data_IF_053121702309
#
_entry.id   IF_053121702309
#
_cell.length_a   1.000
_cell.length_b   1.000
_cell.length_c   1.000
_cell.angle_alpha   90.00
_cell.angle_beta   90.00
_cell.angle_gamma   90.00
#
_symmetry.space_group_name_H-M   'P 1'
#
loop_
_entity.id
_entity.type
_entity.pdbx_description
1 polymer ?
#
# COMPACT_ATOMS: atom_id res chain seq x y z
N UNK A 1 18.89 36.69 -21.90
CA UNK A 1 18.42 36.52 -20.31
C UNK A 1 18.06 34.96 -20.35
N UNK A 2 19.04 34.56 -19.46
CA UNK A 2 18.92 32.67 -18.88
C UNK A 2 18.73 32.64 -17.29
N UNK A 3 18.14 31.61 -17.06
CA UNK A 3 17.76 31.21 -15.73
C UNK A 3 19.40 31.49 -14.45
N UNK A 4 18.64 32.69 -13.56
CA UNK A 4 19.96 32.66 -13.19
C UNK A 4 19.68 31.64 -11.70
N UNK A 5 20.23 30.30 -11.66
CA UNK A 5 20.63 29.64 -10.38
C UNK A 5 21.07 30.27 -9.10
N UNK A 6 20.45 30.64 -8.24
CA UNK A 6 20.53 31.42 -6.52
C UNK A 6 20.91 29.88 -5.83
N UNK A 7 22.02 29.58 -5.43
CA UNK A 7 22.03 28.92 -3.97
C UNK A 7 21.67 29.81 -2.99
N UNK A 8 20.20 29.18 -2.72
CA UNK A 8 19.94 29.82 -1.08
C UNK A 8 20.71 29.56 -0.16
N UNK A 9 21.36 30.45 0.66
CA UNK A 9 21.63 30.11 1.66
C UNK A 9 20.59 31.37 2.21
N UNK A 10 20.06 29.95 3.24
CA UNK A 10 18.60 30.85 3.86
C UNK A 10 19.43 31.77 5.07
N UNK A 11 19.94 33.04 4.59
CA UNK A 11 19.48 34.03 5.46
C UNK A 11 17.97 34.44 6.21
N UNK A 12 18.11 34.16 7.57
CA UNK A 12 16.98 33.88 8.03
C UNK A 12 16.08 35.36 7.85
N UNK A 13 14.63 34.78 6.82
CA UNK A 13 13.64 35.35 6.82
C UNK A 13 12.39 34.26 6.77
N UNK A 14 12.05 33.86 7.51
CA UNK A 14 10.98 32.72 7.26
C UNK A 14 9.65 33.11 6.25
N UNK A 15 9.83 32.71 4.92
CA UNK A 15 8.83 33.01 3.92
C UNK A 15 8.34 31.92 4.13
N UNK A 16 7.07 31.34 3.92
CA UNK A 16 6.76 29.95 4.21
C UNK A 16 6.80 29.14 2.54
N UNK A 17 7.75 29.23 2.19
CA UNK A 17 7.71 28.62 0.87
C UNK A 17 6.88 26.76 0.81
N UNK A 18 6.05 26.47 0.79
CA UNK A 18 5.86 25.04 0.89
C UNK A 18 6.90 24.36 -0.24
N UNK A 19 7.94 23.48 0.23
CA UNK A 19 8.47 22.74 -0.78
C UNK A 19 7.71 21.76 -0.81
N UNK A 20 7.08 21.68 -2.45
CA UNK A 20 6.38 20.54 -1.97
C UNK A 20 7.42 19.35 -2.68
N UNK A 21 7.72 18.65 -1.49
CA UNK A 21 8.58 17.45 -2.35
C UNK A 21 7.06 16.52 -2.19
N UNK A 22 7.80 15.72 -3.57
CA UNK A 22 6.62 14.54 -3.89
C UNK A 22 6.76 13.30 -2.52
N UNK A 23 5.39 13.33 -2.12
CA UNK A 23 5.49 12.26 -0.92
C UNK A 23 4.66 10.97 -1.26
N UNK A 24 5.86 9.56 -1.08
CA UNK A 24 5.87 8.86 -1.49
C UNK A 24 4.79 8.28 -0.46
N UNK A 25 3.92 7.50 -0.75
CA UNK A 25 2.40 6.74 -0.07
C UNK A 25 2.38 5.26 -0.66
N UNK A 26 2.13 4.56 0.32
CA UNK A 26 1.85 3.13 0.20
C UNK A 26 0.20 2.46 -0.35
N UNK A 27 -0.75 3.86 -0.23
CA UNK A 27 -1.92 3.56 -0.61
C UNK A 27 -2.55 5.14 -1.16
N UNK A 28 -3.21 5.12 -1.31
CA UNK A 28 -4.25 6.49 -1.72
C UNK A 28 -5.87 5.96 -1.22
N UNK A 29 -6.56 6.60 -0.62
CA UNK A 29 -7.52 6.56 0.14
C UNK A 29 -8.99 6.92 -1.13
N UNK A 30 -8.22 7.79 -2.12
CA UNK A 30 -9.55 8.63 -3.12
C UNK A 30 -8.87 8.46 -4.64
N UNK A 31 -8.72 6.94 -4.74
CA UNK A 31 -8.14 6.54 -5.72
C UNK A 31 -7.03 7.33 -5.68
N UNK A 32 -6.51 7.32 -7.81
CA UNK A 32 -5.55 7.62 -8.29
C UNK A 32 -5.28 9.26 -8.23
N UNK A 33 -5.97 9.80 -8.13
CA UNK A 33 -6.18 11.26 -8.12
C UNK A 33 -5.56 11.65 -7.09
N UNK A 34 -5.90 11.13 -5.69
CA UNK A 34 -5.06 11.76 -5.12
C UNK A 34 -3.44 11.82 -4.72
N UNK A 35 -3.13 13.36 -4.41
CA UNK A 35 -1.63 13.34 -4.37
C UNK A 35 -0.85 12.25 -4.15
N UNK A 36 0.28 12.59 -4.47
CA UNK A 36 1.26 11.58 -3.54
C UNK A 36 1.60 9.99 -4.69
N UNK A 37 3.18 9.76 -4.46
CA UNK A 37 3.88 8.55 -5.52
C UNK A 37 3.58 7.16 -4.88
N UNK A 38 2.81 6.08 -5.94
CA UNK A 38 2.39 5.07 -4.74
C UNK A 38 3.76 4.34 -5.04
N UNK A 39 4.03 3.63 -3.95
CA UNK A 39 5.52 1.97 -4.25
C UNK A 39 4.36 1.55 -3.27
N UNK A 40 5.54 0.30 -3.27
CA UNK A 40 5.45 -1.12 -3.24
C UNK A 40 5.16 -1.15 -1.40
N UNK A 41 4.58 -1.42 -0.71
CA UNK A 41 4.04 -1.40 0.57
C UNK A 41 4.87 -2.42 1.57
N UNK A 42 5.46 -2.37 2.94
CA UNK A 42 6.10 -2.72 3.74
C UNK A 42 5.74 -4.09 3.58
N UNK A 43 4.60 -4.50 3.72
CA UNK A 43 4.06 -5.99 3.96
C UNK A 43 4.71 -7.07 2.90
N UNK A 44 5.39 -6.14 1.79
CA UNK A 44 6.44 -7.26 1.63
C UNK A 44 7.59 -7.92 1.76
N UNK A 45 7.26 -9.06 2.37
CA UNK A 45 8.67 -9.61 3.31
C UNK A 45 9.28 -8.83 4.43
N UNK A 46 7.92 -7.55 4.61
CA UNK A 46 8.27 -6.71 5.77
C UNK A 46 9.55 -5.86 5.54
N UNK A 47 9.43 -5.85 3.81
CA UNK A 47 10.47 -4.46 3.32
C UNK A 47 11.79 -5.80 3.21
N UNK A 48 11.55 -6.57 3.28
CA UNK A 48 12.78 -7.29 2.68
C UNK A 48 12.13 -8.43 1.65
N UNK A 49 12.74 -7.93 -0.06
CA UNK A 49 12.55 -8.91 -0.80
C UNK A 49 12.73 -10.15 -1.23
N UNK A 50 13.94 -10.09 -0.35
CA UNK A 50 14.77 -11.68 -0.24
C UNK A 50 13.49 -12.39 0.86
N UNK A 51 13.45 -12.35 1.72
CA UNK A 51 11.83 -13.04 1.99
C UNK A 51 10.70 -12.96 1.66
N UNK A 52 10.29 -12.00 1.08
CA UNK A 52 9.07 -11.61 0.05
C UNK A 52 9.52 -13.04 -1.16
N UNK A 53 10.93 -13.33 -1.78
CA UNK A 53 10.82 -14.08 -2.84
C UNK A 53 10.45 -15.69 -1.60
N UNK A 54 11.01 -15.82 -0.61
CA UNK A 54 10.37 -17.19 -0.03
C UNK A 54 9.07 -17.63 0.55
N UNK A 55 8.92 -16.42 0.78
CA UNK A 55 7.58 -16.34 1.85
C UNK A 55 6.16 -16.78 0.25
N UNK A 56 6.16 -15.62 -0.67
CA UNK A 56 5.25 -15.73 -1.77
C UNK A 56 5.35 -17.02 -2.46
N UNK A 57 6.59 -17.28 -2.99
CA UNK A 57 7.07 -18.86 -3.62
C UNK A 57 6.37 -19.77 -2.81
N UNK A 58 6.55 -19.99 -1.35
CA UNK A 58 6.00 -20.92 -0.02
C UNK A 58 4.30 -20.75 -0.45
N UNK A 59 3.72 -19.90 -0.69
CA UNK A 59 1.85 -19.73 -0.84
C UNK A 59 1.95 -20.15 -2.03
N UNK A 60 2.19 -20.20 -3.38
CA UNK A 60 1.63 -20.45 -4.43
C UNK A 60 2.31 -21.71 -4.79
N UNK A 61 3.68 -22.47 -4.43
CA UNK A 61 4.13 -23.68 -4.41
C UNK A 61 3.59 -24.72 -3.67
N UNK A 62 3.33 -24.07 -2.39
CA UNK A 62 3.10 -25.30 -1.78
C UNK A 62 1.76 -24.68 -0.67
N UNK A 63 1.12 -23.98 0.07
CA UNK A 63 0.14 -23.63 0.71
C UNK A 63 -1.04 -23.80 -0.62
N UNK A 64 -1.20 -22.94 -1.55
CA UNK A 64 -2.20 -22.75 -2.50
C UNK A 64 -1.96 -23.96 -3.04
N UNK A 65 -1.48 -25.03 -3.11
CA UNK A 65 -1.85 -26.52 -3.69
C UNK A 65 -1.90 -27.91 -2.87
N UNK A 66 -2.06 -27.31 -1.45
CA UNK A 66 -2.03 -28.41 -0.30
C UNK A 66 -3.74 -28.49 -0.29
N UNK A 67 -4.40 -28.38 -1.42
CA UNK A 67 -5.51 -28.31 -1.15
C UNK A 67 -6.46 -28.50 -2.58
N UNK A 68 -6.61 -29.38 -3.41
CA UNK A 68 -7.77 -29.57 -4.61
C UNK A 68 -8.92 -28.55 -4.10
N UNK A 69 -9.02 -27.74 -5.31
CA UNK A 69 -10.24 -26.44 -5.38
C UNK A 69 -11.68 -27.50 -4.26
N UNK A 70 -12.23 -28.38 -4.50
CA UNK A 70 -13.23 -29.09 -4.40
C UNK A 70 -12.89 -29.65 -2.36
N UNK A 71 -11.96 -29.82 -2.09
CA UNK A 71 -11.47 -30.10 -0.97
C UNK A 71 -11.80 -29.21 -0.28
N UNK A 72 -11.73 -27.57 -0.46
CA UNK A 72 -11.64 -26.56 0.21
C UNK A 72 -13.61 -26.46 0.77
N UNK A 73 -12.67 -25.36 2.25
CA UNK A 73 -14.23 -25.24 2.38
C UNK A 73 -15.15 -24.07 1.53
N UNK A 74 -16.58 -24.56 1.70
CA UNK A 74 -17.12 -23.54 0.07
C UNK A 74 -16.94 -22.27 0.30
N UNK A 75 -16.99 -21.56 1.79
CA UNK A 75 -17.34 -20.18 2.22
C UNK A 75 -16.03 -19.39 1.93
N UNK A 76 -16.90 -17.89 1.67
CA UNK A 76 -15.52 -17.04 1.26
C UNK A 76 -14.77 -16.35 3.04
N UNK A 77 -13.92 -16.55 3.01
CA UNK A 77 -13.20 -16.62 3.99
C UNK A 77 -12.49 -15.12 4.58
N UNK A 78 -12.43 -14.55 5.74
CA UNK A 78 -11.50 -13.51 6.32
C UNK A 78 -11.78 -13.65 7.90
N UNK A 79 -10.04 -13.34 7.83
CA UNK A 79 -9.85 -12.44 9.52
C UNK A 79 -9.55 -11.65 9.28
N UNK A 80 -9.49 -10.60 10.48
CA UNK A 80 -9.17 -9.38 11.02
C UNK A 80 -9.44 -8.57 11.79
N UNK A 81 -8.65 -7.53 12.37
CA UNK A 81 -9.27 -6.51 13.37
C UNK A 81 -10.42 -5.57 13.45
N UNK A 82 -11.66 -5.44 14.30
CA UNK A 82 -12.93 -4.69 14.03
C UNK A 82 -12.91 -3.81 14.96
N UNK A 83 -12.02 -2.34 15.22
CA UNK A 83 -11.95 -1.74 16.54
C UNK A 83 -12.71 -0.64 16.98
N UNK A 84 -12.91 -0.53 18.08
CA UNK A 84 -13.83 0.47 18.81
C UNK A 84 -13.09 2.07 18.09
N UNK A 85 -14.51 2.85 17.34
CA UNK A 85 -14.20 3.92 16.89
C UNK A 85 -14.58 5.03 17.25
N UNK A 86 -14.33 4.87 19.22
CA UNK A 86 -13.98 6.36 19.82
C UNK A 86 -12.87 6.25 19.80
N UNK A 87 -11.85 5.86 19.16
CA UNK A 87 -10.18 6.10 18.92
C UNK A 87 -10.15 7.55 18.05
N UNK A 88 -11.19 7.56 16.95
CA UNK A 88 -10.90 8.73 16.21
C UNK A 88 -11.37 8.12 14.79
N UNK A 89 -12.08 9.46 13.93
CA UNK A 89 -12.14 8.69 12.63
C UNK A 89 -10.96 8.54 11.70
N UNK A 90 -9.52 8.93 11.73
CA UNK A 90 -8.79 8.99 10.71
C UNK A 90 -8.22 7.59 10.98
N UNK A 91 -8.33 6.88 12.59
CA UNK A 91 -7.59 5.27 12.28
C UNK A 91 -8.56 4.13 11.34
N UNK A 92 -9.35 4.03 11.22
CA UNK A 92 -10.91 3.34 11.10
C UNK A 92 -11.91 3.28 9.84
N UNK A 93 -11.15 3.99 8.58
CA UNK A 93 -12.30 4.07 7.60
C UNK A 93 -12.73 2.50 7.19
N UNK A 94 -12.15 1.81 7.16
CA UNK A 94 -12.30 0.20 6.38
C UNK A 94 -13.32 -0.42 7.75
N UNK A 95 -13.18 0.26 8.60
CA UNK A 95 -14.38 -0.68 9.98
C UNK A 95 -15.48 -0.92 9.21
N UNK A 96 -16.59 -0.07 8.17
CA UNK A 96 -18.01 -0.23 8.00
C UNK A 96 -17.96 -1.58 7.32
N UNK A 97 -16.67 -1.21 5.77
CA UNK A 97 -17.08 -2.27 5.30
C UNK A 97 -16.33 -3.81 6.03
N UNK A 98 -15.81 -3.54 6.59
CA UNK A 98 -15.46 -5.21 7.99
C UNK A 98 -16.72 -5.20 8.86
N UNK A 99 -17.58 -4.85 8.78
CA UNK A 99 -18.77 -4.74 9.91
C UNK A 99 -19.96 -4.98 8.63
N UNK A 100 -20.14 -4.49 7.39
CA UNK A 100 -20.86 -4.62 6.67
C UNK A 100 -20.62 -6.15 5.89
N UNK A 101 -19.18 -6.78 5.76
CA UNK A 101 -18.77 -8.42 5.67
C UNK A 101 -19.06 -8.94 6.60
N UNK A 102 -18.98 -8.96 7.56
CA UNK A 102 -19.10 -9.63 8.94
C UNK A 102 -20.87 -9.84 9.08
N UNK A 103 -21.17 -9.03 8.94
CA UNK A 103 -23.14 -9.14 8.85
C UNK A 103 -23.38 -10.22 7.80
N UNK A 104 -22.68 -10.74 6.99
CA UNK A 104 -22.71 -11.34 5.38
C UNK A 104 -22.58 -12.71 6.67
N UNK A 105 -21.80 -12.97 7.43
CA UNK A 105 -21.41 -14.44 8.25
C UNK A 105 -22.68 -14.47 8.79
N UNK A 106 -23.72 -13.75 9.28
CA UNK A 106 -24.84 -13.84 10.17
C UNK A 106 -25.89 -13.85 9.27
N UNK A 107 -25.74 -13.20 8.13
CA UNK A 107 -26.71 -13.41 7.44
C UNK A 107 -27.44 -14.73 6.72
N UNK A 108 -25.91 -15.35 6.16
CA UNK A 108 -25.77 -16.60 5.58
C UNK A 108 -24.54 -17.42 6.05
N UNK A 109 -24.35 -18.07 6.87
CA UNK A 109 -23.23 -18.85 7.57
C UNK A 109 -22.63 -19.84 6.94
N UNK A 110 -23.69 -20.36 5.84
CA UNK A 110 -23.41 -21.60 5.16
C UNK A 110 -22.13 -21.41 3.77
N UNK A 111 -22.51 -19.43 3.31
CA UNK A 111 -21.20 -19.17 2.47
C UNK A 111 -20.06 -18.33 2.76
N UNK A 112 -20.22 -17.63 4.18
CA UNK A 112 -19.21 -16.61 4.70
C UNK A 112 -18.92 -17.05 6.04
N UNK A 113 -17.43 -16.97 5.91
CA UNK A 113 -16.93 -17.27 7.36
C UNK A 113 -15.73 -15.46 7.36
N UNK A 114 -16.60 -14.45 7.47
CA UNK A 114 -16.13 -13.17 8.07
C UNK A 114 -16.20 -12.77 9.18
N UNK A 115 -15.21 -13.28 10.30
CA UNK A 115 -15.06 -12.95 11.37
C UNK A 115 -13.84 -11.41 11.56
N UNK A 116 -14.14 -11.58 12.96
CA UNK A 116 -13.06 -10.36 13.39
C UNK A 116 -12.44 -10.99 14.57
N UNK A 117 -11.19 -11.24 14.83
CA UNK A 117 -10.19 -11.93 15.85
C UNK A 117 -10.33 -11.02 17.59
N UNK A 118 -9.76 -11.46 18.44
CA UNK A 118 -10.01 -11.31 19.88
C UNK A 118 -9.96 -9.84 19.99
N UNK A 119 -9.20 -8.97 19.05
CA UNK A 119 -9.49 -7.57 19.26
C UNK A 119 -10.85 -6.78 18.96
N UNK A 120 -12.12 -7.27 18.66
CA UNK A 120 -13.06 -7.33 18.04
C UNK A 120 -13.70 -6.18 19.09
N UNK A 121 -14.11 -5.19 19.01
CA UNK A 121 -14.78 -3.85 19.93
C UNK A 121 -16.16 -4.05 19.23
N UNK A 122 -16.90 -4.88 19.16
CA UNK A 122 -18.32 -4.90 18.15
C UNK A 122 -19.26 -4.29 19.40
N UNK A 123 -18.99 -4.44 21.01
CA UNK A 123 -20.04 -4.28 22.05
C UNK A 123 -19.83 -2.43 21.84
N UNK A 124 -19.55 -1.87 21.31
CA UNK A 124 -19.44 0.03 21.15
C UNK A 124 -20.26 0.44 20.27
N UNK A 125 -20.99 -0.09 18.93
CA UNK A 125 -21.54 0.24 18.16
C UNK A 125 -22.49 1.48 18.14
N UNK A 126 -22.81 1.46 19.56
CA UNK A 126 -23.56 2.87 19.70
C UNK A 126 -23.05 4.01 19.36
N UNK A 127 -23.40 4.16 18.34
CA UNK A 127 -23.32 5.84 17.69
C UNK A 127 -21.99 6.37 18.17
N UNK A 128 -21.06 6.68 18.37
CA UNK A 128 -19.83 7.53 18.88
C UNK A 128 -20.36 8.80 19.55
N UNK A 129 -20.43 8.73 20.72
CA UNK A 129 -20.51 9.71 21.57
C UNK A 129 -20.29 11.09 20.56
N UNK A 130 -21.42 11.66 20.28
CA UNK A 130 -20.88 13.43 19.44
C UNK A 130 -19.86 14.11 20.07
N UNK A 131 -18.73 14.19 20.16
CA UNK A 131 -17.64 14.61 20.16
C UNK A 131 -17.66 15.80 19.38
N UNK A 132 -17.35 16.77 19.58
CA UNK A 132 -17.02 17.93 18.69
C UNK A 132 -15.94 17.96 18.02
N UNK A 133 -14.86 16.91 17.63
CA UNK A 133 -13.51 16.30 17.28
C UNK A 133 -13.84 15.68 16.28
N UNK A 134 -15.35 14.86 16.03
CA UNK A 134 -15.81 13.68 14.95
C UNK A 134 -17.07 14.28 14.46
N UNK A 135 -17.61 15.15 14.26
CA UNK A 135 -18.79 15.59 13.86
C UNK A 135 -18.69 15.31 12.01
N UNK A 136 -17.70 15.82 11.46
CA UNK A 136 -17.46 15.80 9.78
C UNK A 136 -17.42 14.37 9.51
N UNK A 137 -16.88 13.37 10.17
CA UNK A 137 -16.87 12.35 10.06
C UNK A 137 -17.98 11.51 10.26
N UNK A 138 -19.05 11.85 11.46
CA UNK A 138 -20.63 10.98 11.61
C UNK A 138 -21.04 11.49 10.19
N UNK A 139 -20.97 12.97 9.92
CA UNK A 139 -21.82 13.50 8.74
C UNK A 139 -21.63 12.56 7.33
N UNK A 140 -20.24 12.02 7.34
CA UNK A 140 -19.83 11.55 6.15
C UNK A 140 -20.27 9.92 6.47
N UNK A 141 -19.90 9.09 7.52
CA UNK A 141 -20.25 7.67 7.41
C UNK A 141 -22.08 8.05 7.98
N UNK A 142 -22.72 9.05 8.46
CA UNK A 142 -23.87 8.94 8.12
C UNK A 142 -24.70 9.03 6.69
N UNK A 143 -23.77 9.96 6.33
CA UNK A 143 -24.11 9.87 4.36
C UNK A 143 -23.51 8.63 3.78
N UNK A 144 -22.98 7.67 3.86
CA UNK A 144 -22.42 6.67 3.66
C UNK A 144 -23.88 5.16 4.17
N UNK A 145 -23.91 5.91 5.16
CA UNK A 145 -25.19 4.67 6.00
C UNK A 145 -26.68 5.17 5.65
N UNK A 146 -26.54 5.80 5.42
CA UNK A 146 -27.39 6.32 4.85
C UNK A 146 -28.47 5.67 3.48
N UNK A 147 -26.88 5.80 2.46
CA UNK A 147 -27.40 4.46 1.38
C UNK A 147 -27.04 3.13 1.34
N UNK A 148 -26.35 2.62 2.58
CA UNK A 148 -26.56 1.15 2.92
C UNK A 148 -26.97 0.64 4.17
N UNK A 149 -27.95 1.60 4.29
CA UNK A 149 -28.98 1.37 5.77
C UNK A 149 -29.54 -0.30 6.24
N UNK A 150 -28.76 -1.22 5.74
CA UNK A 150 -29.11 -2.73 5.97
C UNK A 150 -27.92 -3.63 6.90
N UNK A 151 -26.97 -2.35 7.39
CA UNK A 151 -26.18 -3.00 7.97
C UNK A 151 -26.55 -3.80 9.49
N UNK A 152 -27.18 -5.10 9.90
CA UNK A 152 -27.59 -5.38 10.48
C UNK A 152 -27.22 -4.92 11.84
N UNK A 153 -28.04 -4.02 12.76
CA UNK A 153 -27.70 -3.37 14.49
C UNK A 153 -27.20 -5.14 14.84
N UNK A 154 -26.18 -5.49 14.84
CA UNK A 154 -25.40 -7.02 15.39
C UNK A 154 -26.23 -6.49 16.48
N UNK A 155 -26.39 -5.68 17.16
CA UNK A 155 -26.82 -5.68 18.84
C UNK A 155 -27.80 -6.20 19.17
N UNK A 156 -28.83 -6.26 17.77
CA UNK A 156 -30.48 -7.09 17.52
C UNK A 156 -30.93 -8.42 17.55
N UNK A 157 -29.13 -8.99 16.93
CA UNK A 157 -29.38 -10.08 16.53
C UNK A 157 -28.65 -11.10 17.98
N UNK A 158 -29.56 -11.90 18.58
CA UNK A 158 -28.98 -12.58 19.87
C UNK A 158 -28.13 -13.81 19.17
N UNK A 159 -26.69 -13.68 19.99
CA UNK A 159 -25.70 -14.25 20.12
C UNK A 159 -24.89 -13.92 18.73
N UNK A 160 -25.39 -12.55 17.74
CA UNK A 160 -24.62 -12.33 16.45
C UNK A 160 -22.90 -12.27 17.05
N UNK A 161 -22.93 -11.26 17.83
CA UNK A 161 -21.16 -11.40 18.31
C UNK A 161 -20.42 -12.51 18.52
N UNK A 162 -20.72 -13.75 19.04
CA UNK A 162 -20.07 -14.97 19.15
C UNK A 162 -20.01 -15.58 17.59
N UNK A 163 -20.73 -14.56 16.26
CA UNK A 163 -21.09 -15.75 15.59
C UNK A 163 -19.99 -15.20 14.67
N UNK A 164 -19.82 -13.54 14.89
CA UNK A 164 -18.64 -13.02 14.43
C UNK A 164 -17.05 -12.66 14.97
N UNK A 165 -17.05 -13.04 16.34
CA UNK A 165 -15.80 -13.32 16.93
C UNK A 165 -15.16 -14.84 16.91
N UNK A 166 -13.97 -14.59 16.53
CA UNK A 166 -12.97 -15.70 16.91
C UNK A 166 -11.93 -15.55 17.45
N UNK A 167 -11.66 -16.67 18.45
CA UNK A 167 -10.59 -16.16 19.50
C UNK A 167 -9.16 -16.77 18.80
N UNK A 168 -9.26 -17.66 18.31
CA UNK A 168 -8.13 -17.80 17.34
C UNK A 168 -7.51 -17.28 15.85
N UNK A 169 -6.15 -17.34 16.53
CA UNK A 169 -5.29 -16.59 15.63
C UNK A 169 -5.12 -17.82 14.09
N UNK A 170 -5.48 -17.05 13.23
CA UNK A 170 -5.08 -17.84 12.07
C UNK A 170 -3.98 -17.43 10.93
N UNK A 171 -3.06 -17.95 10.95
CA UNK A 171 -1.88 -17.64 9.82
C UNK A 171 -2.49 -17.74 8.63
N UNK A 172 -1.47 -16.76 7.56
CA UNK A 172 -2.44 -16.54 5.92
C UNK A 172 -2.19 -18.19 5.04
N UNK A 173 -1.50 -19.18 5.90
CA UNK A 173 -1.36 -20.49 5.14
C UNK A 173 -2.98 -21.54 5.66
N UNK A 174 -3.59 -21.16 6.23
CA UNK A 174 -4.62 -21.36 7.02
C UNK A 174 -6.55 -20.74 5.91
N UNK A 175 -5.72 -19.56 5.36
CA UNK A 175 -6.69 -19.05 4.37
C UNK A 175 -6.99 -20.18 2.92
N UNK A 176 -5.91 -21.02 2.62
CA UNK A 176 -5.89 -21.79 1.59
C UNK A 176 -7.33 -22.66 2.04
N UNK A 177 -7.20 -23.01 3.06
CA UNK A 177 -8.52 -24.27 3.12
C UNK A 177 -9.71 -23.74 2.93
N UNK A 178 -10.13 -22.59 2.44
CA UNK A 178 -11.34 -21.78 1.74
C UNK A 178 -11.04 -21.61 0.17
N UNK A 179 -12.36 -22.11 -0.57
CA UNK A 179 -12.72 -21.53 -1.80
C UNK A 179 -12.62 -20.13 -2.47
N UNK A 180 -12.93 -19.29 -1.38
CA UNK A 180 -12.82 -17.71 -1.39
C UNK A 180 -12.07 -17.26 0.08
N UNK A 181 -11.11 -16.21 -0.27
CA UNK A 181 -10.50 -15.12 0.56
C UNK A 181 -11.34 -13.61 0.23
N UNK A 182 -11.39 -12.96 1.15
CA UNK A 182 -11.88 -11.74 1.11
C UNK A 182 -11.09 -10.82 1.51
N UNK A 183 -10.38 -9.62 0.37
CA UNK A 183 -9.18 -8.89 1.29
C UNK A 183 -10.53 -7.37 1.44
N UNK A 184 -10.71 -6.99 2.83
CA UNK A 184 -10.97 -5.81 3.36
C UNK A 184 -10.33 -4.27 3.32
N UNK A 185 -10.32 -3.70 3.76
CA UNK A 185 -9.75 -2.12 3.52
C UNK A 185 -9.22 -2.49 4.89
N UNK A 186 -8.42 -1.88 5.43
CA UNK A 186 -7.36 -1.78 6.18
C UNK A 186 -7.78 -0.50 7.49
N UNK A 187 -6.86 -0.11 8.13
CA UNK A 187 -6.28 1.24 8.85
C UNK A 187 -6.28 2.51 7.76
N UNK A 188 -5.90 3.27 7.65
CA UNK A 188 -5.72 4.58 7.05
C UNK A 188 -3.72 4.83 6.72
N UNK A 189 -3.52 4.40 8.42
CA UNK A 189 -2.18 4.38 8.54
C UNK A 189 -1.44 3.24 7.71
N UNK A 190 -1.92 2.18 7.54
CA UNK A 190 -1.49 0.52 7.66
C UNK A 190 -1.70 0.09 6.35
N UNK A 191 -2.44 0.96 5.33
CA UNK A 191 -2.63 0.65 3.98
C UNK A 191 -4.14 0.24 3.67
N UNK A 192 -4.40 -0.22 2.45
CA UNK A 192 -5.61 -0.83 2.00
C UNK A 192 -5.49 -2.23 2.65
N UNK A 193 -4.91 -3.34 2.50
CA UNK A 193 -4.69 -4.15 3.55
C UNK A 193 -3.51 -4.68 3.27
N UNK A 194 -2.72 -5.83 4.54
CA UNK A 194 -1.98 -6.35 4.89
C UNK A 194 -1.27 -8.10 4.43
N UNK A 195 -2.70 -7.95 3.93
CA UNK A 195 -2.72 -9.61 3.61
C UNK A 195 -3.08 -9.38 2.14
N UNK A 196 -3.96 -8.67 1.75
CA UNK A 196 -4.00 -8.84 0.27
C UNK A 196 -2.92 -9.19 -1.15
N UNK A 197 -1.57 -8.98 -0.61
CA UNK A 197 -0.63 -9.66 -1.39
C UNK A 197 -0.18 -11.17 -0.98
N UNK A 198 -0.69 -11.48 -0.54
CA UNK A 198 -0.55 -13.33 -0.03
C UNK A 198 -1.71 -13.90 -0.55
N UNK A 199 -2.39 -12.94 -0.45
CA UNK A 199 -3.94 -14.03 -1.40
C UNK A 199 -3.82 -14.68 -2.66
N UNK A 200 -3.13 -13.38 -3.50
CA UNK A 200 -2.79 -13.65 -4.89
C UNK A 200 -1.91 -15.34 -5.10
N UNK A 201 -1.39 -15.86 -4.01
CA UNK A 201 -0.43 -17.05 -3.98
C UNK A 201 -1.41 -18.64 -3.34
N UNK A 202 -2.47 -18.23 -3.26
CA UNK A 202 -3.45 -19.12 -2.22
C UNK A 202 -3.40 -20.84 -2.79
N UNK A 203 -4.16 -19.98 -4.23
CA UNK A 203 -4.88 -20.80 -5.28
C UNK A 203 -6.33 -20.74 -4.79
N UNK A 204 -6.50 -19.54 -4.23
CA UNK A 204 -8.54 -19.16 -3.82
C UNK A 204 -9.04 -18.35 -4.63
N UNK A 205 -10.22 -18.10 -4.77
CA UNK A 205 -10.65 -17.02 -5.83
C UNK A 205 -10.73 -15.84 -4.70
N UNK A 206 -9.60 -15.20 -5.10
CA UNK A 206 -9.76 -13.33 -4.76
C UNK A 206 -11.02 -12.99 -4.28
N UNK A 207 -11.64 -12.27 -3.49
CA UNK A 207 -12.48 -11.30 -3.18
C UNK A 207 -11.94 -10.22 -3.17
N UNK A 208 -12.19 -8.79 -3.40
CA UNK A 208 -11.86 -7.67 -3.05
C UNK A 208 -13.33 -6.87 -2.81
N UNK A 209 -13.25 -6.12 -1.49
CA UNK A 209 -15.28 -5.36 -1.48
C UNK A 209 -14.79 -4.53 -2.26
N UNK A 210 -15.49 -3.59 -2.40
CA UNK A 210 -15.95 -2.43 -3.51
C UNK A 210 -15.38 -1.27 -2.18
N UNK A 211 -14.55 -0.38 -2.84
CA UNK A 211 -14.38 1.00 -2.27
C UNK A 211 -13.32 1.03 -3.14
N UNK A 212 -12.57 2.51 -3.00
CA UNK A 212 -11.98 3.57 -3.60
C UNK A 212 -10.30 3.71 -3.21
N UNK A 213 -9.87 2.68 -2.60
CA UNK A 213 -8.65 2.90 -2.21
C UNK A 213 -7.70 2.03 -3.06
N UNK A 214 -6.56 2.45 -3.13
CA UNK A 214 -5.65 2.10 -4.26
C UNK A 214 -4.16 1.79 -3.81
N UNK A 215 -3.81 0.59 -4.70
CA UNK A 215 -1.96 0.60 -4.68
C UNK A 215 -1.82 0.65 -5.29
N UNK A 216 -0.27 0.54 -5.58
CA UNK A 216 0.96 0.89 -7.01
C UNK A 216 0.38 -0.58 -8.24
N UNK A 217 -0.10 -1.74 -7.69
CA UNK A 217 -0.01 -2.36 -8.46
C UNK A 217 -1.61 -2.81 -9.11
N UNK A 218 -2.62 -2.20 -8.09
CA UNK A 218 -3.75 -2.27 -8.87
C UNK A 218 -4.45 -1.54 -10.26
N UNK A 219 -3.89 -1.38 -11.31
CA UNK A 219 -4.11 -1.09 -12.00
C UNK A 219 -3.90 -2.16 -13.43
N UNK A 220 -3.23 -3.33 -12.79
CA UNK A 220 -2.73 -4.73 -13.52
C UNK A 220 -4.07 -5.72 -12.96
N UNK A 221 -4.96 -5.02 -11.61
CA UNK A 221 -5.61 -6.39 -11.62
C UNK A 221 -7.41 -6.17 -12.81
N UNK A 222 -7.54 -6.99 -12.86
CA UNK A 222 -8.70 -7.50 -13.94
C UNK A 222 -10.06 -7.73 -13.34
N UNK A 223 -11.13 -6.94 -12.68
CA UNK A 223 -11.71 -7.73 -12.26
C UNK A 223 -12.69 -8.96 -12.85
N UNK A 224 -13.33 -9.67 -13.27
CA UNK A 224 -13.63 -11.02 -13.27
C UNK A 224 -12.46 -12.23 -13.86
N UNK A 225 -11.30 -11.63 -13.99
CA UNK A 225 -10.00 -12.36 -14.41
C UNK A 225 -8.74 -12.32 -13.17
N UNK A 226 -9.03 -11.66 -12.24
CA UNK A 226 -7.77 -11.31 -11.26
C UNK A 226 -8.72 -11.98 -9.64
N UNK A 227 -9.91 -11.09 -9.89
CA UNK A 227 -10.81 -11.23 -8.74
C UNK A 227 -12.41 -11.29 -8.97
N UNK A 228 -13.06 -11.14 -7.77
CA UNK A 228 -14.51 -10.50 -8.06
C UNK A 228 -14.26 -9.47 -7.08
N UNK A 229 -15.21 -8.98 -7.62
CA UNK A 229 -15.89 -7.61 -6.80
C UNK A 229 -16.92 -7.87 -5.60
N UNK A 230 -16.64 -7.54 -4.73
CA UNK A 230 -17.40 -7.82 -3.28
C UNK A 230 -18.66 -6.94 -2.33
N UNK A 231 -19.73 -6.53 -2.38
CA UNK A 231 -20.19 -5.76 -1.82
C UNK A 231 -21.83 -6.64 -1.39
N UNK A 232 -22.35 -5.50 -0.44
CA UNK A 232 -23.77 -6.30 0.14
C UNK A 232 -24.62 -6.38 -0.50
N UNK A 233 -24.49 -6.09 -2.13
CA UNK A 233 -25.84 -5.95 -2.88
C UNK A 233 -25.13 -7.11 -3.83
N UNK A 234 -24.20 -7.80 -3.83
CA UNK A 234 -23.92 -8.89 -4.40
C UNK A 234 -23.14 -9.74 -3.68
N UNK A 235 -23.13 -9.69 -3.15
CA UNK A 235 -22.29 -11.12 -2.05
C UNK A 235 -22.98 -12.33 -2.42
N UNK A 236 -24.21 -12.49 -2.66
CA UNK A 236 -24.98 -13.75 -2.65
C UNK A 236 -24.44 -14.50 -4.25
N UNK A 237 -24.35 -13.56 -5.03
CA UNK A 237 -24.21 -14.10 -6.62
C UNK A 237 -22.79 -14.43 -6.79
N UNK A 238 -21.59 -13.74 -6.32
CA UNK A 238 -20.50 -13.64 -6.20
C UNK A 238 -19.97 -15.10 -5.67
N UNK A 239 -20.83 -15.09 -4.11
CA UNK A 239 -20.82 -16.37 -3.22
C UNK A 239 -21.13 -17.96 -4.16
N UNK A 240 -21.90 -17.94 -4.75
CA UNK A 240 -22.41 -18.67 -5.50
C UNK A 240 -21.54 -19.14 -6.71
N UNK A 241 -20.77 -18.21 -7.15
CA UNK A 241 -19.68 -18.56 -8.19
C UNK A 241 -18.86 -19.61 -8.10
N UNK A 242 -18.48 -19.63 -6.82
CA UNK A 242 -17.30 -20.53 -6.16
C UNK A 242 -17.90 -21.71 -5.39
N UNK A 243 -19.20 -21.62 -5.22
CA UNK A 243 -19.61 -23.42 -5.15
C UNK A 243 -19.10 -24.67 -5.33
N UNK A 244 -18.58 -24.76 -7.04
CA UNK A 244 -18.16 -25.64 -7.81
C UNK A 244 -17.15 -25.11 -8.51
N UNK A 245 -16.33 -25.82 -8.90
CA UNK A 245 -15.20 -25.45 -10.43
C UNK A 245 -16.09 -25.27 -11.37
N UNK A 246 -15.13 -24.36 -12.06
CA UNK A 246 -16.19 -23.69 -13.53
C UNK A 246 -14.58 -23.31 -14.69
N UNK A 247 -15.21 -22.69 -15.57
CA UNK A 247 -14.21 -21.96 -16.10
C UNK A 247 -13.79 -20.73 -15.44
N UNK A 248 -15.25 -20.11 -15.38
CA UNK A 248 -15.08 -18.52 -14.43
C UNK A 248 -13.92 -18.80 -13.54
N UNK A 249 -13.83 -19.90 -12.43
CA UNK A 249 -13.20 -19.86 -10.90
C UNK A 249 -11.55 -20.22 -11.76
N UNK A 250 -11.70 -21.01 -12.36
CA UNK A 250 -10.43 -21.78 -13.17
C UNK A 250 -9.74 -20.29 -13.53
N UNK A 251 -10.29 -19.22 -14.13
CA UNK A 251 -9.92 -17.93 -14.91
C UNK A 251 -9.30 -17.39 -13.34
N UNK A 252 -10.40 -16.97 -12.53
CA UNK A 252 -10.06 -16.10 -11.50
C UNK A 252 -8.55 -16.93 -10.60
N UNK A 253 -8.59 -18.00 -10.58
CA UNK A 253 -7.16 -18.33 -9.78
C UNK A 253 -6.03 -18.84 -10.26
N UNK A 254 -5.98 -18.54 -11.77
CA UNK A 254 -4.95 -18.39 -12.49
C UNK A 254 -4.76 -17.11 -12.64
N UNK A 255 -5.72 -16.24 -13.14
CA UNK A 255 -5.23 -15.10 -12.97
C UNK A 255 -4.93 -13.91 -11.45
N UNK A 256 -5.81 -14.76 -10.65
CA UNK A 256 -4.66 -14.41 -9.01
C UNK A 256 -2.93 -15.11 -9.00
N UNK A 257 -2.58 -16.60 -9.42
CA UNK A 257 -1.41 -16.82 -9.48
C UNK A 257 -0.78 -15.90 -10.75
N UNK A 258 -1.28 -15.38 -11.47
CA UNK A 258 -0.53 -15.15 -12.07
C UNK A 258 -0.08 -13.31 -11.87
N UNK A 259 -0.97 -12.49 -10.95
CA UNK A 259 -1.01 -11.90 -10.21
C UNK A 259 0.51 -12.00 -9.26
N UNK A 260 0.43 -12.95 -8.53
CA UNK A 260 1.85 -13.45 -7.25
C UNK A 260 3.17 -13.56 -7.99
N UNK A 261 2.81 -14.20 -9.60
CA UNK A 261 4.02 -14.95 -10.45
C UNK A 261 5.12 -13.52 -11.04
N UNK A 262 3.98 -12.54 -11.54
CA UNK A 262 4.30 -11.85 -12.54
C UNK A 262 4.08 -9.86 -12.01
N UNK A 263 3.21 -9.78 -11.35
CA UNK A 263 2.93 -8.25 -11.18
C UNK A 263 3.46 -8.12 -9.37
N UNK A 264 3.42 -9.11 -8.49
CA UNK A 264 3.98 -8.96 -7.12
C UNK A 264 4.86 -9.58 -6.62
N UNK A 265 5.47 -9.95 -7.68
CA UNK A 265 6.88 -11.08 -7.55
C UNK A 265 8.33 -10.43 -6.51
N UNK A 266 8.98 -10.70 -5.92
CA UNK A 266 9.71 -10.23 -5.72
C UNK A 266 10.85 -9.16 -6.18
N UNK A 267 11.24 -10.33 -7.51
CA UNK A 267 12.15 -9.33 -8.85
C UNK A 267 11.19 -8.50 -9.64
N UNK A 268 9.77 -8.64 -9.88
CA UNK A 268 8.93 -7.75 -9.96
C UNK A 268 9.26 -6.19 -9.26
N UNK A 269 8.72 -6.56 -7.59
CA UNK A 269 9.11 -5.39 -7.28
C UNK A 269 10.31 -4.74 -7.30
N UNK A 270 11.17 -5.81 -7.17
CA UNK A 270 12.96 -5.03 -6.83
C UNK A 270 13.08 -3.77 -8.21
N UNK A 271 12.44 -4.36 -9.69
CA UNK A 271 12.62 -3.81 -10.75
C UNK A 271 11.65 -2.64 -10.59
N UNK A 272 10.61 -2.38 -10.17
CA UNK A 272 9.53 -1.56 -9.90
C UNK A 272 10.16 -0.57 -9.26
N UNK A 273 11.33 -0.64 -8.16
CA UNK A 273 11.72 0.23 -7.16
C UNK A 273 12.76 0.57 -7.68
N UNK A 274 13.81 0.10 -8.84
CA UNK A 274 15.23 0.73 -9.36
C UNK A 274 14.62 1.42 -10.45
N UNK A 275 13.67 1.46 -10.86
CA UNK A 275 12.97 1.99 -11.90
C UNK A 275 12.27 3.65 -11.47
N UNK A 276 11.80 3.39 -10.05
CA UNK A 276 11.30 4.55 -9.65
C UNK A 276 12.58 5.20 -9.10
N UNK A 277 13.62 4.78 -8.49
CA UNK A 277 14.33 5.75 -8.05
C UNK A 277 14.73 6.01 -8.95
N UNK A 278 15.47 5.84 -10.01
CA UNK A 278 15.65 6.25 -11.29
C UNK A 278 15.21 7.26 -12.19
N UNK A 279 13.71 7.27 -11.66
CA UNK A 279 13.17 8.50 -11.96
C UNK A 279 13.20 9.43 -11.18
N UNK A 280 13.21 9.34 -10.08
CA UNK A 280 13.13 10.28 -8.53
C UNK A 280 14.73 10.59 -8.95
N UNK A 281 15.69 9.77 -8.93
CA UNK A 281 17.21 10.52 -9.16
C UNK A 281 16.57 11.81 -10.26
N UNK A 282 16.58 10.94 -11.36
CA UNK A 282 16.74 12.30 -13.10
C UNK A 282 15.48 13.59 -12.15
N UNK A 283 14.33 13.00 -11.81
CA UNK A 283 13.52 13.96 -11.67
C UNK A 283 13.73 15.29 -10.63
N UNK A 284 14.71 15.33 -9.82
CA UNK A 284 15.55 15.83 -9.09
C UNK A 284 16.89 16.37 -9.28
N UNK A 285 17.17 15.87 -11.08
CA UNK A 285 18.76 15.98 -11.08
C UNK A 285 19.98 15.15 -10.17
N UNK A 286 19.43 14.52 -9.52
CA UNK A 286 20.39 13.28 -8.92
C UNK A 286 21.07 12.49 -9.71
N UNK A 287 20.93 12.71 -10.87
CA UNK A 287 21.88 11.59 -11.88
C UNK A 287 23.21 12.50 -11.90
N UNK A 288 23.00 13.96 -11.78
CA UNK A 288 24.02 14.54 -11.90
C UNK A 288 24.72 14.53 -10.80
N UNK A 289 24.99 13.82 -9.76
CA UNK A 289 25.45 14.51 -8.45
C UNK A 289 25.82 12.71 -8.51
N UNK A 290 27.57 13.01 -8.15
CA UNK A 290 28.66 11.94 -8.28
C UNK A 290 28.86 11.21 -7.11
N UNK A 291 28.07 9.74 -6.34
CA UNK A 291 28.08 9.18 -6.09
C UNK A 291 29.69 8.79 -4.92
N UNK A 292 30.83 9.32 -5.60
CA UNK A 292 32.09 9.02 -5.58
C UNK A 292 33.16 9.80 -6.21
N UNK A 293 34.28 10.39 -5.62
CA UNK A 293 35.09 11.05 -6.47
C UNK A 293 35.98 10.52 -7.56
N UNK A 294 35.83 9.11 -7.79
CA UNK A 294 36.62 8.27 -8.69
C UNK A 294 35.51 8.53 -10.11
N UNK A 295 34.07 8.61 -9.91
CA UNK A 295 33.10 8.90 -10.77
C UNK A 295 33.16 10.27 -11.16
N UNK A 296 33.35 11.27 -10.50
CA UNK A 296 33.15 12.88 -11.06
C UNK A 296 35.02 13.16 -11.59
N UNK A 297 36.38 12.12 -10.61
CA UNK A 297 37.62 12.60 -11.97
C UNK A 297 37.61 11.92 -13.12
N UNK A 298 36.22 10.11 -13.42
CA UNK A 298 36.33 10.23 -14.64
C UNK A 298 35.95 11.28 -15.61
N UNK A 299 34.43 11.51 -15.14
CA UNK A 299 34.51 12.76 -16.16
C UNK A 299 35.26 14.30 -16.16
N UNK A 300 35.90 14.44 -15.43
CA UNK A 300 37.40 15.27 -15.40
C UNK A 300 38.07 15.51 -16.52
N UNK A 301 38.34 13.95 -16.57
CA UNK A 301 39.61 13.28 -17.34
C UNK A 301 39.22 13.14 -18.86
N UNK A 302 37.68 13.14 -18.87
CA UNK A 302 37.15 12.65 -20.26
C UNK A 302 36.30 14.25 -20.48
N UNK A 303 36.06 14.63 -20.23
CA UNK A 303 35.44 16.33 -20.82
C UNK A 303 36.50 17.25 -20.63
N UNK A 304 37.70 17.11 -20.77
CA UNK A 304 38.66 18.31 -20.25
C UNK A 304 38.62 19.45 -20.10
N UNK A 305 37.34 19.73 -18.91
CA UNK A 305 36.65 20.45 -18.16
C UNK A 305 37.37 20.80 -16.87
N UNK A 306 38.55 21.80 -16.67
CA UNK A 306 39.15 22.04 -15.81
C UNK A 306 37.91 22.51 -14.77
N UNK A 307 37.33 22.41 -13.63
CA UNK A 307 36.21 22.96 -13.49
C UNK A 307 36.73 22.64 -12.00
N UNK A 308 37.73 22.74 -11.00
CA UNK A 308 38.21 22.52 -9.54
C UNK A 308 37.55 23.28 -8.73
N UNK A 309 36.74 24.48 -9.08
CA UNK A 309 36.06 26.21 -8.51
C UNK A 309 34.36 25.65 -8.60
N UNK A 310 33.60 24.88 -9.39
CA UNK A 310 32.24 25.05 -9.22
C UNK A 310 31.23 23.76 -8.60
N UNK A 311 31.88 23.01 -8.45
CA UNK A 311 31.36 21.59 -7.58
C UNK A 311 31.48 21.49 -6.00
N UNK A 312 30.54 21.65 -5.42
CA UNK A 312 30.43 21.69 -3.58
C UNK A 312 30.58 20.24 -3.25
N UNK A 313 31.84 19.53 -3.08
CA UNK A 313 31.93 18.37 -2.47
C UNK A 313 31.20 18.47 -0.93
N UNK A 314 29.87 17.57 -0.55
CA UNK A 314 29.19 17.61 0.68
C UNK A 314 29.39 16.15 1.35
N UNK A 315 30.05 16.23 2.38
CA UNK A 315 30.52 15.52 3.39
C UNK A 315 29.35 15.40 4.43
N UNK A 316 28.79 14.16 4.67
CA UNK A 316 27.94 13.73 5.10
C UNK A 316 28.29 12.73 6.07
N UNK A 317 29.31 13.06 7.58
CA UNK A 317 29.55 12.09 8.12
C UNK A 317 28.99 11.25 8.51
N UNK A 318 29.22 10.01 8.62
CA UNK A 318 28.00 9.15 8.94
C UNK A 318 29.14 8.53 11.16
N UNK A 319 28.31 9.50 12.00
CA UNK A 319 28.32 9.54 13.36
C UNK A 319 26.74 9.31 13.73
N UNK A 320 26.75 9.33 14.93
CA UNK A 320 26.01 8.74 15.58
C UNK A 320 24.96 10.11 15.52
N UNK A 321 23.42 9.72 15.41
CA UNK A 321 22.74 11.42 15.10
C UNK A 321 22.35 11.62 16.60
N UNK A 322 23.32 12.42 17.15
CA UNK A 322 22.98 13.22 18.26
C UNK A 322 22.05 14.80 17.79
N UNK A 323 21.23 14.89 18.29
CA UNK A 323 20.00 16.18 17.66
C UNK A 323 20.50 17.18 17.53
N UNK A 324 21.77 17.09 17.54
CA UNK A 324 22.26 18.54 16.89
C UNK A 324 23.80 19.10 16.15
N UNK A 325 24.24 18.44 15.48
CA UNK A 325 24.93 18.69 14.35
C UNK A 325 24.66 19.03 13.57
N UNK A 326 25.32 20.94 13.03
CA UNK A 326 25.48 21.56 11.96
C UNK A 326 26.15 21.05 10.86
N UNK A 327 25.30 20.85 9.63
CA UNK A 327 26.37 20.67 8.68
C UNK A 327 27.93 21.57 8.42
N UNK A 328 28.55 20.85 8.41
CA UNK A 328 30.25 21.74 8.48
C UNK A 328 30.22 21.58 7.10
N UNK A 329 30.15 22.59 5.92
CA UNK A 329 30.33 23.11 4.81
C UNK A 329 31.81 23.25 5.08
N UNK A 330 32.52 22.69 4.32
CA UNK A 330 34.16 23.09 3.98
C UNK A 330 33.81 23.82 2.53
N UNK A 331 33.80 25.25 2.64
CA UNK A 331 34.45 26.43 1.33
C UNK A 331 35.89 26.38 1.15
N UNK A 332 35.83 25.89 0.03
CA UNK A 332 37.20 26.06 -0.92
C UNK A 332 37.30 27.38 -1.61
N UNK A 333 38.62 27.47 -1.17
CA UNK A 333 39.63 29.14 -2.27
C UNK A 333 38.60 29.30 -3.25
N UNK A 334 38.19 30.63 -3.48
CA UNK A 334 37.79 31.29 -4.84
C UNK A 334 39.15 31.37 -5.66
N UNK A 335 38.96 30.87 -7.54
CA UNK A 335 39.71 31.43 -8.25
C UNK A 335 38.86 31.39 -9.04
N UNK A 336 39.35 31.98 -10.85
CA UNK A 336 38.94 32.51 -11.61
C UNK A 336 37.41 31.24 -12.16
N UNK A 337 36.55 32.29 -12.98
CA UNK A 337 35.60 31.47 -13.83
C UNK A 337 35.42 29.96 -14.96
N UNK A 338 34.53 29.44 -14.69
CA UNK A 338 34.19 28.50 -16.15
C UNK A 338 32.95 29.24 -16.24
N UNK A 339 32.05 30.01 -16.36
CA UNK A 339 30.78 30.76 -16.68
C UNK A 339 29.99 30.01 -18.14
N UNK A 340 30.86 29.62 -18.65
CA UNK A 340 30.21 29.40 -20.40
C UNK A 340 30.19 28.10 -20.88
N UNK A 341 30.70 26.83 -20.42
CA UNK A 341 31.34 25.60 -20.90
C UNK A 341 30.21 24.83 -20.52
N UNK A 342 28.99 24.93 -19.24
CA UNK A 342 28.01 24.05 -19.00
C UNK A 342 26.91 24.14 -19.77
N UNK A 343 26.76 25.36 -20.37
CA UNK A 343 25.86 25.66 -21.49
C UNK A 343 25.69 24.78 -22.60
N UNK A 344 26.94 24.54 -23.20
CA UNK A 344 26.77 23.19 -24.25
C UNK A 344 26.84 22.10 -24.20
N UNK A 345 27.28 21.62 -22.83
CA UNK A 345 27.20 20.03 -22.54
C UNK A 345 25.99 19.40 -22.12
N UNK A 346 25.29 20.14 -21.73
CA UNK A 346 23.41 20.12 -20.77
C UNK A 346 22.42 20.55 -22.64
N UNK A 347 23.13 20.75 -23.54
CA UNK A 347 22.34 20.65 -24.90
C UNK A 347 22.02 19.42 -25.53
N UNK A 348 23.24 18.55 -25.10
CA UNK A 348 23.86 17.35 -26.09
C UNK A 348 23.23 16.21 -25.30
N UNK A 349 22.99 16.53 -24.16
CA UNK A 349 22.69 14.90 -23.90
C UNK A 349 20.54 14.90 -23.39
#
# INVERSE_FOLDING_TARGET
MGPSWRIFCSSKKKKNYTVHMPIVVISKIHGYTQKGILVPNVYFGKGDLLKWHYESRFLWKTVGRKLAFEERDKRIFWRGAILNLNQGCELDRGNFERLEAASLTVKYPRLFDIRCHHSCSIHNYSLPYRTSKNKECYASWQKNMKVHATTINLSTVPNAIRLVQDDEYRDDSYFANYRGVLSLPGKISDGYSKSLNKYWGLGAVVFIWQHEYVEFYYPQLIPGKTHLILNSTNALDQASLILNRSSTVDTLIQGALNTAKSVVCASCLALYLKDFFISMRKHFRMDLVFDNAAALNKVFQQSQINCHKDFVELFIADGPIKKHNHLKMRTLPPAASCKALLRDYFKLS
#
